data_IF_001809995482
#
_entry.id   IF_001809995482
#
_cell.length_a   1.000
_cell.length_b   1.000
_cell.length_c   1.000
_cell.angle_alpha   90.00
_cell.angle_beta   90.00
_cell.angle_gamma   90.00
#
_symmetry.space_group_name_H-M   'P 1'
#
loop_
_entity.id
_entity.type
_entity.pdbx_description
1 polymer ?
#
# COMPACT_ATOMS: atom_id res chain seq x y z
N UNK A 1 1.33 11.08 -17.09
CA UNK A 1 0.81 9.92 -16.58
C UNK A 1 1.95 8.72 -16.96
N UNK A 2 2.37 8.23 -15.40
CA UNK A 2 3.27 6.93 -15.17
C UNK A 2 2.14 5.58 -15.22
N UNK A 3 2.68 4.40 -15.77
CA UNK A 3 1.79 3.14 -16.05
C UNK A 3 3.04 2.25 -14.94
N UNK A 4 2.03 1.69 -14.09
CA UNK A 4 3.49 0.78 -13.30
C UNK A 4 2.13 -0.73 -13.09
N UNK A 5 2.95 -1.62 -13.17
CA UNK A 5 2.55 -3.40 -12.71
C UNK A 5 2.80 -3.81 -11.49
N UNK A 6 1.48 -3.94 -10.60
CA UNK A 6 1.69 -4.13 -9.33
C UNK A 6 2.38 -5.50 -9.20
N UNK A 7 3.10 -6.36 -10.01
CA UNK A 7 4.07 -7.67 -9.82
C UNK A 7 5.03 -6.73 -9.46
N UNK A 8 5.24 -5.54 -10.00
CA UNK A 8 6.90 -4.90 -9.49
C UNK A 8 6.41 -4.67 -7.59
N UNK A 9 5.40 -4.59 -7.23
CA UNK A 9 5.28 -4.35 -5.79
C UNK A 9 4.32 -5.07 -5.16
N UNK A 10 4.47 -6.41 -4.68
CA UNK A 10 3.52 -7.54 -4.63
C UNK A 10 3.25 -7.50 -2.56
N UNK A 11 4.06 -6.69 -2.15
CA UNK A 11 4.18 -6.64 -0.82
C UNK A 11 3.07 -5.74 -0.49
N UNK A 12 3.00 -4.95 -0.59
CA UNK A 12 1.71 -3.84 -0.44
C UNK A 12 0.47 -4.59 -0.20
N UNK A 13 0.29 -5.09 -0.93
CA UNK A 13 -1.41 -5.54 -0.94
C UNK A 13 -2.00 -6.67 0.23
N UNK A 14 -0.40 -6.73 0.77
CA UNK A 14 -0.42 -8.27 1.50
C UNK A 14 -0.23 -7.82 3.00
N UNK A 15 0.14 -6.42 2.75
CA UNK A 15 0.46 -5.65 4.16
C UNK A 15 -0.94 -5.17 4.91
N UNK A 16 -1.00 -5.07 6.41
CA UNK A 16 -1.90 -4.32 6.80
C UNK A 16 -1.68 -3.19 7.35
N UNK A 17 -2.63 -2.26 7.01
CA UNK A 17 -2.21 -1.01 6.92
C UNK A 17 -3.27 -0.26 8.02
N UNK A 18 -3.08 0.66 9.00
CA UNK A 18 -3.70 1.61 10.17
C UNK A 18 -4.11 2.90 9.41
N UNK A 19 -4.38 3.45 8.15
CA UNK A 19 -4.51 4.57 7.77
C UNK A 19 -6.39 3.66 7.74
N UNK A 20 -7.39 5.10 8.10
CA UNK A 20 -8.74 4.79 8.22
C UNK A 20 -9.40 4.30 6.97
N UNK A 21 -9.19 4.11 5.37
CA UNK A 21 -9.80 3.67 4.55
C UNK A 21 -9.23 2.85 3.89
N UNK A 22 -7.70 2.34 4.53
CA UNK A 22 -7.37 1.14 4.83
C UNK A 22 -7.89 -0.34 5.69
N UNK A 23 -7.96 0.35 6.68
CA UNK A 23 -8.16 -0.21 7.76
C UNK A 23 -9.89 -1.02 7.30
N UNK A 24 -11.03 0.03 6.55
CA UNK A 24 -12.24 -0.12 6.25
C UNK A 24 -12.02 -1.49 5.15
N UNK A 25 -10.72 -0.99 4.30
CA UNK A 25 -10.98 -1.84 3.19
C UNK A 25 -10.68 -3.73 3.25
N UNK A 26 -9.35 -3.77 4.50
CA UNK A 26 -8.89 -4.97 4.72
C UNK A 26 -9.95 -5.25 5.80
N UNK A 27 -10.14 -4.88 6.26
CA UNK A 27 -11.46 -5.42 7.35
C UNK A 27 -12.87 -5.73 6.90
N UNK A 28 -13.39 -4.81 6.27
CA UNK A 28 -14.73 -5.02 6.03
C UNK A 28 -15.21 -5.13 4.92
N UNK A 29 -14.01 -4.86 3.48
CA UNK A 29 -14.71 -4.91 2.15
C UNK A 29 -15.15 -3.71 1.89
N UNK A 30 -14.37 -2.21 1.29
CA UNK A 30 -15.77 -1.48 0.69
C UNK A 30 -15.50 -1.93 -0.94
N UNK A 31 -16.67 -1.79 -1.46
CA UNK A 31 -17.47 -2.52 -2.85
C UNK A 31 -17.79 -1.10 -3.85
N UNK A 32 -18.24 -1.04 -4.94
CA UNK A 32 -17.89 -0.26 -5.42
C UNK A 32 -19.00 1.21 -4.77
N UNK A 33 -18.57 2.28 -5.73
CA UNK A 33 -18.68 3.67 -4.73
C UNK A 33 -18.23 3.75 -3.35
N UNK A 34 -17.29 2.89 -2.74
CA UNK A 34 -17.47 3.38 -1.71
C UNK A 34 -18.28 3.09 -0.24
N UNK A 35 -19.37 1.75 -0.83
CA UNK A 35 -20.04 1.37 0.44
C UNK A 35 -19.59 0.17 0.61
N UNK A 36 -19.92 -0.05 2.55
CA UNK A 36 -19.00 -0.88 3.38
C UNK A 36 -20.56 -1.39 3.95
N UNK A 37 -20.82 -2.78 4.22
CA UNK A 37 -21.55 -3.33 5.00
C UNK A 37 -20.88 -3.31 6.25
N UNK A 38 -20.58 -2.43 7.21
CA UNK A 38 -20.09 -3.01 8.47
C UNK A 38 -20.58 -3.42 9.22
N UNK A 39 -20.28 -5.36 8.99
CA UNK A 39 -21.39 -6.11 10.20
C UNK A 39 -20.83 -6.07 11.58
N UNK A 40 -22.19 -5.39 12.25
CA UNK A 40 -21.88 -5.36 14.12
C UNK A 40 -22.20 -6.83 14.13
N UNK A 41 -21.38 -6.67 15.38
CA UNK A 41 -20.90 -8.50 15.58
C UNK A 41 -22.02 -9.25 15.97
N UNK A 42 -21.49 -10.56 15.83
CA UNK A 42 -21.89 -11.89 16.44
C UNK A 42 -23.08 -12.40 15.51
N UNK A 43 -23.88 -11.67 14.09
CA UNK A 43 -24.86 -12.12 13.17
C UNK A 43 -24.70 -12.61 12.41
N UNK A 44 -25.09 -13.70 11.62
CA UNK A 44 -24.76 -13.65 9.69
C UNK A 44 -25.00 -12.54 9.37
N UNK A 45 -24.91 -11.90 8.26
CA UNK A 45 -25.60 -11.00 7.47
C UNK A 45 -26.70 -10.68 7.57
N UNK A 46 -27.43 -9.85 8.00
CA UNK A 46 -28.52 -9.30 7.96
C UNK A 46 -28.77 -9.26 6.64
N UNK A 47 -30.00 -10.07 5.57
CA UNK A 47 -29.61 -9.34 4.59
C UNK A 47 -30.86 -8.54 4.77
N UNK A 48 -31.31 -7.69 5.52
CA UNK A 48 -31.93 -6.42 5.49
C UNK A 48 -31.10 -5.18 5.51
N UNK A 49 -29.91 -5.52 6.45
CA UNK A 49 -28.69 -4.56 6.96
C UNK A 49 -28.58 -3.80 5.81
N UNK A 50 -28.67 -2.56 5.67
CA UNK A 50 -28.88 -1.56 4.48
C UNK A 50 -27.08 -1.22 4.66
N UNK A 51 -26.14 -1.22 3.39
CA UNK A 51 -25.14 -0.71 3.87
C UNK A 51 -24.53 0.52 3.83
N UNK A 52 -23.56 0.69 4.64
CA UNK A 52 -23.29 2.31 4.98
C UNK A 52 -22.44 2.42 4.05
N UNK A 53 -22.50 3.86 3.45
CA UNK A 53 -21.99 4.45 2.42
C UNK A 53 -21.03 5.60 2.64
N UNK A 54 -19.87 5.42 2.24
CA UNK A 54 -18.67 6.40 2.89
C UNK A 54 -18.46 7.34 1.91
N UNK A 55 -18.98 8.11 1.23
CA UNK A 55 -18.89 9.46 0.37
C UNK A 55 -17.91 10.67 0.66
N UNK A 56 -17.04 10.27 0.09
CA UNK A 56 -16.25 11.82 0.94
C UNK A 56 -16.51 13.20 0.02
N UNK A 57 -17.72 12.79 -0.82
CA UNK A 57 -18.60 13.89 -1.46
C UNK A 57 -19.81 14.18 -0.43
N UNK A 58 -20.07 13.54 0.24
CA UNK A 58 -21.28 13.91 0.66
C UNK A 58 -21.23 13.66 2.35
N UNK A 59 -19.58 13.06 2.98
CA UNK A 59 -19.66 12.69 4.23
C UNK A 59 -18.39 13.69 4.53
N UNK A 60 -18.37 14.87 5.52
CA UNK A 60 -17.22 15.90 5.79
C UNK A 60 -16.15 15.11 6.57
N UNK A 61 -16.46 14.09 7.56
CA UNK A 61 -16.10 13.64 8.67
C UNK A 61 -15.08 12.68 7.67
N UNK A 62 -15.57 11.66 6.82
CA UNK A 62 -15.05 10.65 6.01
C UNK A 62 -13.58 11.80 5.18
N UNK A 63 -14.11 12.56 4.52
CA UNK A 63 -13.22 13.37 3.66
C UNK A 63 -11.86 13.79 4.67
N UNK A 64 -12.25 14.68 5.40
CA UNK A 64 -11.42 14.67 6.57
C UNK A 64 -10.54 13.55 6.99
N UNK A 65 -10.79 12.37 7.46
CA UNK A 65 -10.19 11.35 8.10
C UNK A 65 -9.76 10.24 6.50
N UNK A 66 -9.65 10.13 5.29
CA UNK A 66 -9.76 9.29 4.38
C UNK A 66 -8.45 8.54 4.47
N UNK A 67 -7.28 9.53 5.29
CA UNK A 67 -5.98 9.44 5.11
C UNK A 67 -5.02 10.04 5.95
N UNK A 68 -6.18 9.45 7.73
CA UNK A 68 -5.68 9.86 8.62
C UNK A 68 -5.05 8.66 9.08
N UNK A 69 -4.29 9.08 9.73
CA UNK A 69 -3.65 7.28 10.66
C UNK A 69 -4.42 7.35 12.06
N UNK A 70 -4.95 6.73 12.15
CA UNK A 70 -6.15 6.06 12.84
C UNK A 70 -6.29 5.80 14.29
N UNK A 71 -4.51 5.12 14.62
CA UNK A 71 -4.00 4.50 15.58
C UNK A 71 -4.12 5.25 16.91
N UNK A 72 -3.59 6.67 16.39
CA UNK A 72 -3.45 7.97 17.50
C UNK A 72 -4.91 8.99 17.90
N UNK A 73 -5.33 9.32 16.62
CA UNK A 73 -6.50 9.76 16.54
C UNK A 73 -8.06 9.11 17.03
N UNK A 74 -8.01 7.92 17.05
CA UNK A 74 -9.08 6.92 17.97
C UNK A 74 -8.92 6.93 19.14
N UNK A 75 -8.55 6.81 19.94
CA UNK A 75 -8.51 7.08 21.37
C UNK A 75 -8.80 8.61 21.74
N UNK A 76 -8.37 9.33 21.10
CA UNK A 76 -9.20 10.77 21.22
C UNK A 76 -10.62 11.21 20.49
N UNK A 77 -10.49 10.42 19.99
CA UNK A 77 -11.55 10.30 18.90
C UNK A 77 -13.32 9.23 20.03
N UNK A 78 -12.99 8.77 20.41
CA UNK A 78 -13.79 8.21 21.20
C UNK A 78 -13.77 8.62 22.29
N UNK A 79 -12.87 8.79 23.12
CA UNK A 79 -13.16 9.98 24.36
C UNK A 79 -13.79 11.05 24.14
N UNK A 80 -13.83 12.26 22.77
CA UNK A 80 -14.52 12.84 22.27
C UNK A 80 -15.70 13.05 21.67
N UNK A 81 -16.28 11.34 21.94
CA UNK A 81 -17.36 10.75 20.75
C UNK A 81 -18.79 11.99 21.87
N UNK A 82 -18.93 11.96 23.16
CA UNK A 82 -20.24 12.29 23.74
C UNK A 82 -20.55 13.98 23.26
N UNK A 83 -18.94 15.06 22.74
CA UNK A 83 -19.60 15.99 22.48
C UNK A 83 -19.95 15.95 20.84
N UNK A 84 -18.99 15.21 20.21
CA UNK A 84 -19.26 14.79 19.08
C UNK A 84 -20.53 14.54 18.36
N UNK A 85 -21.65 13.39 19.12
CA UNK A 85 -22.68 12.74 18.69
C UNK A 85 -23.80 14.45 18.89
N UNK A 86 -23.26 15.56 19.03
CA UNK A 86 -24.21 16.97 18.97
C UNK A 86 -23.94 17.70 17.93
N UNK A 87 -23.01 17.38 17.28
CA UNK A 87 -22.85 17.96 16.03
C UNK A 87 -23.61 16.77 14.54
N UNK A 88 -23.92 15.75 14.78
CA UNK A 88 -24.72 15.13 13.37
C UNK A 88 -24.63 13.66 13.50
N UNK A 89 -25.54 13.15 13.09
CA UNK A 89 -26.08 11.79 12.40
C UNK A 89 -24.87 10.77 11.80
N UNK A 90 -24.20 11.71 11.00
CA UNK A 90 -22.61 11.25 10.12
C UNK A 90 -21.71 10.53 11.03
N UNK A 91 -21.81 10.99 11.85
CA UNK A 91 -20.56 11.16 13.48
C UNK A 91 -20.90 9.57 13.89
N UNK A 92 -22.00 9.16 13.74
CA UNK A 92 -22.66 8.56 14.86
C UNK A 92 -22.14 6.79 13.95
N UNK A 93 -22.26 7.30 12.59
CA UNK A 93 -22.12 5.52 11.81
C UNK A 93 -20.46 5.79 11.90
N UNK A 94 -19.94 6.83 11.76
CA UNK A 94 -17.97 6.48 12.02
C UNK A 94 -17.66 6.44 13.20
N UNK A 95 -18.55 6.78 14.29
CA UNK A 95 -18.27 5.99 15.70
C UNK A 95 -18.28 4.34 15.39
N UNK A 96 -19.32 3.96 14.93
CA UNK A 96 -20.04 2.53 15.17
C UNK A 96 -18.71 1.82 14.08
N UNK A 97 -18.22 2.03 13.35
CA UNK A 97 -17.52 1.80 12.21
C UNK A 97 -15.50 1.73 12.88
N UNK A 98 -15.50 2.71 13.87
CA UNK A 98 -14.34 3.15 14.52
C UNK A 98 -14.64 2.00 15.55
N UNK A 99 -15.54 1.98 16.59
CA UNK A 99 -15.53 0.34 17.38
C UNK A 99 -15.78 -1.15 16.82
N UNK A 100 -16.42 -1.22 15.38
CA UNK A 100 -16.13 -2.14 15.27
C UNK A 100 -14.57 -2.49 14.59
N UNK A 101 -13.82 -1.44 13.69
CA UNK A 101 -12.27 -1.55 13.73
C UNK A 101 -11.71 -2.03 14.64
N UNK A 102 -11.93 -1.23 16.16
CA UNK A 102 -11.01 -1.42 16.93
C UNK A 102 -11.21 -3.12 17.55
N UNK A 103 -12.19 -3.35 17.61
CA UNK A 103 -12.71 -5.19 18.59
C UNK A 103 -12.18 -5.95 17.24
N UNK A 104 -12.25 -5.22 16.15
CA UNK A 104 -11.43 -6.80 14.98
C UNK A 104 -9.94 -6.68 15.38
N UNK A 105 -9.44 -5.07 15.44
CA UNK A 105 -8.21 -5.09 15.73
C UNK A 105 -7.56 -6.17 17.16
N UNK A 106 -7.96 -5.70 18.18
CA UNK A 106 -7.82 -6.66 19.34
C UNK A 106 -8.41 -7.70 19.10
N UNK A 107 -9.11 -8.36 18.73
CA UNK A 107 -9.34 -9.94 18.43
C UNK A 107 -8.29 -10.86 17.32
N UNK A 108 -7.97 -10.13 16.72
CA UNK A 108 -6.91 -10.73 15.67
C UNK A 108 -5.36 -10.26 16.31
N UNK A 109 -5.27 -9.59 17.50
CA UNK A 109 -3.90 -9.12 18.05
C UNK A 109 -3.15 -8.43 16.75
N UNK A 110 -3.85 -7.56 16.17
CA UNK A 110 -3.20 -6.45 15.01
C UNK A 110 -2.11 -6.17 15.00
N UNK A 111 -1.88 -5.52 15.99
CA UNK A 111 -1.15 -4.57 16.50
C UNK A 111 0.41 -5.06 16.66
N UNK A 112 0.78 -6.06 17.28
CA UNK A 112 1.45 -7.42 17.76
C UNK A 112 2.00 -7.65 16.09
N UNK A 113 0.92 -8.38 15.32
CA UNK A 113 0.80 -9.09 14.21
C UNK A 113 1.81 -8.35 13.18
N UNK A 114 0.90 -7.12 12.98
CA UNK A 114 2.07 -6.34 11.73
C UNK A 114 3.28 -5.63 12.03
N UNK A 115 3.58 -5.84 13.35
CA UNK A 115 4.97 -5.36 13.61
C UNK A 115 6.16 -6.38 13.35
N UNK A 116 5.65 -7.23 13.09
CA UNK A 116 6.28 -8.73 12.92
C UNK A 116 5.93 -8.76 11.38
N UNK A 117 4.66 -8.46 10.59
CA UNK A 117 5.07 -8.11 9.19
C UNK A 117 6.11 -7.27 8.96
N UNK A 118 6.04 -5.71 9.01
CA UNK A 118 6.74 -4.89 8.82
C UNK A 118 8.44 -5.51 9.42
N UNK A 119 9.19 -6.08 10.56
CA UNK A 119 9.84 -6.33 10.58
C UNK A 119 10.36 -7.56 9.50
N UNK A 120 9.58 -8.38 8.79
CA UNK A 120 10.10 -9.12 8.23
C UNK A 120 10.17 -8.52 6.68
N UNK A 121 9.15 -7.54 6.54
CA UNK A 121 9.24 -7.01 4.98
C UNK A 121 10.25 -5.55 4.90
N UNK A 122 11.10 -5.23 6.80
CA UNK A 122 12.27 -4.41 6.48
C UNK A 122 13.38 -5.25 6.76
N UNK A 123 14.49 -4.61 6.27
CA UNK A 123 16.10 -4.99 5.88
C UNK A 123 16.52 -6.00 7.32
N UNK A 124 16.21 -7.12 7.34
CA UNK A 124 16.74 -8.10 8.35
C UNK A 124 17.29 -8.95 7.98
N UNK A 125 17.97 -9.93 8.70
CA UNK A 125 18.37 -11.06 8.06
C UNK A 125 17.62 -12.03 7.74
N UNK A 126 18.14 -12.95 7.10
CA UNK A 126 17.46 -14.20 6.94
C UNK A 126 16.34 -14.99 7.95
N UNK A 127 17.72 -14.73 8.60
CA UNK A 127 17.14 -16.10 10.02
C UNK A 127 16.35 -15.54 11.14
N UNK A 128 16.61 -13.87 11.28
CA UNK A 128 15.91 -13.23 12.13
C UNK A 128 14.29 -13.11 11.70
N UNK A 129 14.02 -12.99 10.54
CA UNK A 129 12.68 -13.50 9.43
C UNK A 129 11.75 -14.34 9.77
N UNK A 130 12.82 -15.86 9.65
CA UNK A 130 12.22 -16.84 9.84
C UNK A 130 12.05 -17.21 11.01
N UNK A 131 12.67 -16.50 12.21
CA UNK A 131 12.67 -17.35 13.45
C UNK A 131 10.75 -15.94 13.95
N UNK A 132 10.77 -15.11 13.25
CA UNK A 132 9.84 -14.26 13.29
C UNK A 132 8.51 -14.83 13.12
N UNK A 133 8.93 -15.28 11.84
CA UNK A 133 7.44 -16.44 10.97
C UNK A 133 7.21 -17.56 11.57
N UNK A 134 8.26 -18.64 12.34
CA UNK A 134 7.77 -19.41 12.87
C UNK A 134 7.35 -19.30 14.53
N UNK A 135 8.15 -18.38 14.81
CA UNK A 135 7.17 -17.77 16.41
C UNK A 135 5.55 -17.13 16.12
N UNK A 136 5.82 -16.36 15.38
CA UNK A 136 4.36 -16.15 14.35
C UNK A 136 3.07 -17.52 14.11
N UNK A 137 3.78 -18.17 13.43
CA UNK A 137 2.88 -19.44 13.18
C UNK A 137 2.88 -20.64 14.37
N UNK A 138 3.18 -20.42 15.46
CA UNK A 138 3.48 -21.20 16.53
C UNK A 138 2.46 -20.61 17.60
N UNK A 139 2.18 -19.38 17.10
CA UNK A 139 0.87 -18.56 18.15
C UNK A 139 -0.10 -19.07 17.97
N UNK A 140 -0.81 -19.37 18.55
CA UNK A 140 -2.49 -19.60 18.00
C UNK A 140 -3.28 -18.49 18.52
N UNK A 141 -3.05 -17.50 18.90
CA UNK A 141 -3.57 -16.02 19.41
C UNK A 141 -3.70 -15.58 17.86
N UNK A 142 -2.95 -15.87 17.01
CA UNK A 142 -3.40 -15.43 16.01
C UNK A 142 -3.89 -15.92 14.78
N UNK A 143 -4.95 -15.30 13.92
CA UNK A 143 -5.40 -15.75 13.01
C UNK A 143 -4.79 -16.17 11.56
N UNK A 144 -5.43 -17.66 11.21
CA UNK A 144 -4.62 -18.23 9.87
C UNK A 144 -4.45 -17.42 9.18
N UNK A 145 -5.49 -16.60 8.38
CA UNK A 145 -5.42 -15.73 7.46
C UNK A 145 -4.49 -14.91 7.37
N UNK A 146 -4.26 -14.21 8.58
CA UNK A 146 -3.12 -13.60 8.92
C UNK A 146 -1.52 -13.99 8.71
N UNK A 147 -1.36 -15.58 9.40
CA UNK A 147 -0.27 -16.30 8.98
C UNK A 147 -0.41 -16.78 8.06
N UNK A 148 -0.85 -16.67 6.92
CA UNK A 148 -0.96 -17.16 5.58
C UNK A 148 -0.25 -16.15 4.42
N UNK A 149 -0.86 -14.83 5.08
CA UNK A 149 -0.38 -13.51 4.42
C UNK A 149 1.49 -13.38 4.96
N UNK A 150 1.81 -13.29 6.16
CA UNK A 150 2.93 -13.60 6.36
C UNK A 150 4.16 -14.40 5.89
N UNK A 151 3.11 -15.92 6.00
CA UNK A 151 4.23 -16.68 4.99
C UNK A 151 4.10 -16.36 3.58
N UNK A 152 3.02 -15.58 2.54
CA UNK A 152 3.06 -14.96 1.18
C UNK A 152 4.38 -13.66 1.25
N UNK A 153 4.46 -13.04 2.36
CA UNK A 153 5.41 -11.94 2.78
C UNK A 153 6.71 -12.29 2.31
N UNK A 154 6.71 -13.40 3.38
CA UNK A 154 8.49 -14.17 3.71
C UNK A 154 8.74 -14.98 2.37
N UNK A 155 7.99 -15.62 1.58
CA UNK A 155 8.28 -16.41 0.30
C UNK A 155 8.76 -15.16 -0.98
N UNK A 156 7.90 -14.11 -1.09
CA UNK A 156 8.21 -13.25 -1.97
C UNK A 156 9.43 -12.91 -1.38
N UNK A 157 10.02 -12.09 -0.31
CA UNK A 157 11.16 -11.44 -0.10
C UNK A 157 12.53 -12.78 -0.15
N UNK A 158 12.30 -14.02 0.62
CA UNK A 158 13.22 -14.63 0.44
C UNK A 158 13.43 -15.85 -0.36
N UNK A 159 12.52 -15.84 -1.51
CA UNK A 159 12.68 -17.35 -2.77
C UNK A 159 14.02 -16.79 -3.39
N UNK A 160 15.09 -16.13 -3.36
CA UNK A 160 16.17 -16.10 -3.63
C UNK A 160 17.21 -16.71 -3.09
N UNK A 161 16.94 -16.68 -1.25
CA UNK A 161 17.78 -17.44 -0.32
C UNK A 161 17.86 -18.55 -0.54
N UNK A 162 19.27 -19.15 -0.54
CA UNK A 162 19.60 -20.58 -0.48
C UNK A 162 19.24 -21.17 0.42
N UNK A 163 18.79 -20.79 2.07
CA UNK A 163 18.34 -21.11 2.86
C UNK A 163 16.96 -20.78 2.82
N UNK A 164 15.90 -20.60 1.88
CA UNK A 164 14.73 -20.47 2.22
C UNK A 164 13.78 -21.61 2.64
N UNK A 165 12.76 -21.35 3.63
CA UNK A 165 12.14 -22.40 4.21
C UNK A 165 10.91 -22.41 3.67
N UNK A 166 10.82 -21.88 2.70
CA UNK A 166 9.32 -21.82 2.26
C UNK A 166 8.11 -22.95 2.70
N UNK A 167 8.82 -24.06 1.83
CA UNK A 167 8.02 -25.69 1.64
C UNK A 167 7.76 -25.86 3.36
N UNK A 168 8.81 -25.64 4.48
CA UNK A 168 8.86 -25.77 5.50
C UNK A 168 7.54 -25.17 6.14
N UNK A 169 7.50 -23.97 6.05
CA UNK A 169 6.51 -23.04 6.67
C UNK A 169 4.97 -23.66 6.25
N UNK A 170 4.70 -23.11 4.59
CA UNK A 170 3.78 -23.91 4.05
C UNK A 170 3.29 -25.53 4.82
N UNK A 171 4.30 -26.36 5.30
CA UNK A 171 3.82 -27.43 5.71
C UNK A 171 3.15 -27.05 7.38
N UNK A 172 3.88 -26.56 7.78
CA UNK A 172 3.56 -25.87 9.37
C UNK A 172 2.03 -25.11 9.19
N UNK A 173 1.62 -24.09 8.17
CA UNK A 173 0.17 -23.62 8.14
C UNK A 173 -1.01 -25.42 7.90
N UNK A 174 -0.15 -25.80 6.34
CA UNK A 174 -1.20 -27.06 6.56
C UNK A 174 -1.48 -28.15 7.12
N UNK A 175 -0.62 -28.80 8.50
CA UNK A 175 -0.84 -28.87 9.88
C UNK A 175 -1.82 -28.24 10.45
N UNK A 176 -1.31 -26.91 10.72
CA UNK A 176 -2.79 -26.21 11.10
C UNK A 176 -4.32 -26.43 10.72
N UNK A 177 -4.56 -26.96 9.63
CA UNK A 177 -5.81 -26.99 8.50
C UNK A 177 -6.00 -25.62 8.09
N UNK A 178 -4.62 -24.68 8.27
CA UNK A 178 -5.01 -23.05 7.65
C UNK A 178 -5.41 -23.21 5.80
N UNK A 179 -6.10 -22.60 5.33
CA UNK A 179 -6.97 -22.78 3.94
C UNK A 179 -6.38 -21.90 3.17
N UNK A 180 -6.44 -22.42 1.86
CA UNK A 180 -5.61 -21.10 1.01
C UNK A 180 -3.72 -21.12 0.64
N UNK A 181 -2.97 -22.43 1.81
CA UNK A 181 -1.79 -22.69 1.24
C UNK A 181 -1.43 -23.30 0.11
N UNK A 182 -2.24 -23.76 -0.26
CA UNK A 182 -2.19 -24.05 -2.08
C UNK A 182 -1.80 -22.73 -2.54
N UNK A 183 -2.08 -21.61 -2.63
CA UNK A 183 -1.51 -20.01 -3.29
C UNK A 183 -0.28 -19.83 -3.10
N UNK A 184 0.46 -20.10 -2.23
CA UNK A 184 2.23 -19.95 -1.79
C UNK A 184 2.55 -20.26 -3.57
N UNK A 185 2.77 -21.03 -3.42
CA UNK A 185 3.62 -21.83 -5.11
C UNK A 185 2.70 -21.23 -6.28
N UNK A 186 1.71 -20.72 -6.49
CA UNK A 186 0.98 -19.83 -7.57
C UNK A 186 1.60 -18.02 -7.25
N UNK A 187 1.59 -17.69 -5.96
CA UNK A 187 1.98 -16.34 -5.71
C UNK A 187 3.64 -16.50 -6.36
N UNK A 188 4.48 -17.00 -6.05
CA UNK A 188 5.76 -17.17 -6.94
C UNK A 188 5.84 -17.19 -8.39
N UNK A 189 5.32 -17.95 -8.85
CA UNK A 189 5.21 -17.88 -10.10
C UNK A 189 4.33 -16.53 -10.77
N UNK A 190 3.65 -16.04 -10.36
CA UNK A 190 2.60 -15.19 -10.93
C UNK A 190 3.56 -13.44 -10.44
N UNK A 191 4.14 -13.37 -9.42
CA UNK A 191 4.63 -11.99 -9.08
C UNK A 191 6.09 -12.31 -8.29
N UNK A 192 7.06 -13.92 -8.62
CA UNK A 192 8.39 -14.33 -7.71
C UNK A 192 9.34 -13.10 -8.81
N UNK A 193 10.53 -13.60 -8.44
CA UNK A 193 11.57 -12.92 -9.31
C UNK A 193 12.30 -13.07 -10.36
N UNK A 194 11.63 -13.72 -10.75
CA UNK A 194 11.48 -14.07 -12.61
C UNK A 194 10.46 -13.00 -13.49
N UNK A 195 9.43 -12.99 -12.68
CA UNK A 195 8.46 -12.17 -13.10
C UNK A 195 8.56 -10.66 -13.14
N UNK A 196 9.16 -9.97 -12.16
CA UNK A 196 9.53 -9.18 -11.87
C UNK A 196 10.56 -8.10 -12.32
N UNK A 197 10.66 -6.92 -13.08
CA UNK A 197 11.69 -6.81 -14.17
C UNK A 197 12.27 -5.24 -12.60
N UNK A 198 11.80 -5.23 -11.71
CA UNK A 198 12.76 -4.57 -10.17
C UNK A 198 12.88 -5.33 -8.93
N UNK A 199 14.01 -5.09 -8.45
CA UNK A 199 14.74 -6.12 -7.61
C UNK A 199 14.16 -5.40 -6.26
N UNK A 200 13.34 -6.47 -5.79
CA UNK A 200 12.68 -5.69 -4.36
C UNK A 200 14.41 -5.82 -3.39
N UNK A 201 14.72 -6.53 -3.34
CA UNK A 201 16.16 -6.56 -2.48
C UNK A 201 17.48 -5.40 -2.99
N UNK A 202 17.33 -4.97 -4.16
CA UNK A 202 18.03 -4.02 -4.53
C UNK A 202 17.70 -2.83 -4.29
N UNK A 203 15.87 -2.31 -3.76
CA UNK A 203 15.65 -1.09 -3.32
C UNK A 203 16.74 -0.63 -2.63
N UNK A 204 17.67 1.05 -2.67
CA UNK A 204 18.23 0.97 -2.76
C UNK A 204 18.08 2.04 -1.20
N UNK A 205 18.51 1.59 -0.01
CA UNK A 205 17.85 2.55 1.66
C UNK A 205 18.12 4.15 0.92
N UNK A 206 16.86 4.63 0.41
CA UNK A 206 16.46 5.79 0.01
C UNK A 206 16.43 6.67 1.53
N UNK A 207 17.00 7.62 1.88
CA UNK A 207 16.86 8.83 2.76
C UNK A 207 15.10 8.69 3.59
N UNK A 208 14.46 8.13 2.66
CA UNK A 208 13.06 8.28 3.69
C UNK A 208 13.64 6.66 5.19
N UNK A 209 14.41 5.44 3.94
CA UNK A 209 14.36 4.45 5.02
C UNK A 209 15.56 5.02 6.24
N UNK A 210 16.22 5.92 5.89
CA UNK A 210 16.80 6.95 7.10
C UNK A 210 16.45 7.84 7.57
N UNK A 211 15.20 8.24 7.03
CA UNK A 211 14.49 8.75 8.19
C UNK A 211 13.20 7.94 9.11
N UNK A 212 12.81 7.29 8.57
CA UNK A 212 12.42 5.35 9.24
C UNK A 212 12.98 4.94 10.70
N UNK A 213 14.74 5.09 9.63
CA UNK A 213 15.52 4.47 10.80
C UNK A 213 16.22 5.58 11.98
N UNK A 214 15.39 6.92 11.62
CA UNK A 214 16.08 7.83 12.67
C UNK A 214 15.24 8.54 13.58
N UNK A 215 13.95 7.77 12.85
CA UNK A 215 12.69 8.01 13.77
C UNK A 215 12.78 6.83 15.15
N UNK A 216 13.11 6.05 14.67
CA UNK A 216 13.54 4.39 15.40
C UNK A 216 14.67 4.81 16.09
N UNK A 217 15.92 5.46 16.29
CA UNK A 217 17.07 5.75 16.51
C UNK A 217 17.02 6.88 17.47
N UNK A 218 16.02 7.98 17.43
CA UNK A 218 15.64 8.79 18.60
C UNK A 218 14.74 8.04 19.99
N UNK A 219 14.39 7.13 19.65
CA UNK A 219 13.47 6.72 20.69
C UNK A 219 13.85 5.77 21.08
N UNK A 220 14.76 5.25 21.98
CA UNK A 220 15.25 4.15 22.62
C UNK A 220 14.73 3.31 23.69
N UNK A 221 13.31 3.45 23.69
CA UNK A 221 12.27 2.82 24.07
C UNK A 221 11.48 2.65 23.00
N UNK A 222 10.58 1.57 22.97
CA UNK A 222 9.96 1.14 21.79
C UNK A 222 9.89 2.35 21.14
N UNK A 223 9.58 1.93 19.87
CA UNK A 223 8.87 3.06 18.80
C UNK A 223 7.55 3.07 18.55
N UNK A 224 7.26 4.32 18.64
CA UNK A 224 5.32 4.36 18.38
C UNK A 224 4.94 3.65 17.13
N UNK A 225 6.28 3.97 16.12
CA UNK A 225 5.71 3.38 14.69
C UNK A 225 6.70 2.54 13.75
N UNK A 226 6.53 1.27 15.06
CA UNK A 226 6.93 -0.09 13.89
C UNK A 226 6.10 0.01 12.81
N UNK A 227 4.68 0.00 13.18
CA UNK A 227 3.90 0.10 12.04
C UNK A 227 3.67 0.36 10.78
N UNK A 228 4.82 1.52 10.48
CA UNK A 228 4.88 2.01 9.00
C UNK A 228 6.54 2.11 8.49
N UNK A 229 7.21 0.75 9.01
CA UNK A 229 8.62 1.00 8.43
C UNK A 229 8.33 0.86 6.58
N UNK A 230 7.76 0.39 6.38
CA UNK A 230 7.55 -0.24 4.67
C UNK A 230 7.03 0.96 3.96
N UNK A 231 7.67 1.16 2.64
CA UNK A 231 7.47 2.64 2.05
C UNK A 231 6.95 1.36 0.48
N UNK A 232 5.80 1.46 0.13
CA UNK A 232 5.11 1.43 -1.25
C UNK A 232 6.34 1.52 -2.21
N UNK A 233 6.72 0.60 -3.15
CA UNK A 233 7.35 0.95 -4.39
C UNK A 233 7.16 2.60 -5.08
N UNK A 234 5.85 2.48 -5.82
CA UNK A 234 5.22 3.94 -6.21
C UNK A 234 5.93 5.23 -5.33
N UNK A 235 5.94 5.03 -3.94
CA UNK A 235 6.30 6.49 -3.21
C UNK A 235 7.92 6.63 -3.62
N UNK A 236 8.69 5.60 -3.54
CA UNK A 236 9.96 5.75 -4.10
C UNK A 236 10.51 6.21 -5.55
N UNK A 237 9.75 5.71 -6.47
CA UNK A 237 9.59 5.84 -8.00
C UNK A 237 9.17 7.26 -7.55
N UNK A 238 7.94 7.96 -7.34
CA UNK A 238 7.90 9.33 -7.16
C UNK A 238 8.85 10.21 -6.57
N UNK A 239 9.21 10.09 -5.58
CA UNK A 239 10.82 10.68 -5.09
C UNK A 239 11.59 10.23 -6.38
N UNK A 240 12.27 9.62 -6.85
CA UNK A 240 13.05 9.75 -7.84
C UNK A 240 12.98 10.31 -9.06
N UNK A 241 11.65 10.50 -9.47
CA UNK A 241 10.75 11.03 -10.28
C UNK A 241 11.40 12.53 -10.04
N UNK A 242 11.21 12.97 -9.21
CA UNK A 242 11.00 14.43 -8.35
C UNK A 242 12.04 14.95 -8.13
N UNK A 243 13.26 13.94 -7.98
CA UNK A 243 14.86 14.67 -8.21
C UNK A 243 15.46 13.81 -9.37
N UNK A 244 14.71 14.19 -10.52
CA UNK A 244 15.40 13.62 -11.65
C UNK A 244 16.53 12.59 -11.84
N UNK A 245 16.23 11.23 -11.03
CA UNK A 245 17.14 10.16 -10.68
C UNK A 245 16.09 8.75 -11.03
N UNK A 246 15.20 8.90 -11.43
CA UNK A 246 14.45 8.21 -11.97
C UNK A 246 15.27 6.93 -13.31
N UNK A 247 15.55 5.91 -13.64
CA UNK A 247 16.15 5.23 -14.65
C UNK A 247 15.38 5.16 -16.29
N UNK A 248 15.78 5.87 -16.83
CA UNK A 248 15.26 5.76 -18.07
C UNK A 248 15.09 4.51 -19.15
N UNK A 249 16.01 4.21 -18.92
CA UNK A 249 16.32 2.62 -19.49
C UNK A 249 14.83 1.42 -18.79
N UNK A 250 14.39 1.69 -17.19
CA UNK A 250 12.67 0.86 -16.91
C UNK A 250 12.00 1.60 -16.96
N UNK A 251 11.80 3.21 -17.49
CA UNK A 251 10.80 3.81 -16.87
C UNK A 251 10.87 5.18 -18.44
N UNK A 252 10.97 4.12 -19.66
CA UNK A 252 11.07 5.06 -20.32
C UNK A 252 10.11 6.02 -21.22
N UNK A 253 10.21 7.46 -21.47
CA UNK A 253 9.05 8.39 -21.64
C UNK A 253 8.64 8.33 -22.85
N UNK A 254 7.21 8.39 -23.10
CA UNK A 254 6.63 8.03 -24.34
C UNK A 254 6.24 9.45 -24.83
N UNK A 255 7.06 10.29 -25.47
CA UNK A 255 6.14 11.68 -25.89
C UNK A 255 4.87 11.53 -26.61
N UNK A 256 3.77 12.23 -25.93
CA UNK A 256 2.79 12.40 -26.76
C UNK A 256 2.63 13.67 -27.99
N UNK A 257 2.88 12.84 -28.78
CA UNK A 257 2.67 13.02 -30.15
C UNK A 257 1.56 14.14 -30.23
N UNK A 258 1.39 15.69 -29.43
CA UNK A 258 0.25 16.43 -29.90
C UNK A 258 0.06 16.65 -30.73
N UNK A 259 -1.18 16.02 -31.67
CA UNK A 259 -1.72 16.28 -32.99
C UNK A 259 -1.39 17.82 -33.40
N UNK A 260 -0.74 17.76 -34.18
CA UNK A 260 -0.51 19.31 -34.89
C UNK A 260 -1.78 20.65 -34.33
N UNK A 261 -0.92 21.11 -33.26
CA UNK A 261 -1.70 22.63 -33.31
C UNK A 261 -1.77 23.34 -35.06
N UNK A 262 -2.76 22.91 -35.86
CA UNK A 262 -2.56 23.76 -36.95
C UNK A 262 -2.62 25.16 -37.02
N UNK A 263 -1.49 25.53 -37.31
CA UNK A 263 -0.97 26.86 -37.00
C UNK A 263 -1.63 27.47 -37.24
N UNK A 264 -1.99 28.67 -37.23
CA UNK A 264 -2.82 30.11 -37.77
C UNK A 264 -1.63 30.82 -38.71
N UNK A 265 -2.53 30.89 -39.79
CA UNK A 265 -0.88 31.38 -40.92
C UNK A 265 -0.79 32.46 -40.15
N UNK A 266 0.69 32.95 -40.51
CA UNK A 266 1.67 34.03 -40.29
C UNK A 266 2.24 34.36 -38.71
N UNK A 267 3.69 34.39 -38.61
CA UNK A 267 4.62 35.22 -39.21
C UNK A 267 5.61 34.59 -38.92
N UNK A 268 6.89 34.37 -39.45
CA UNK A 268 8.17 33.93 -39.93
C UNK A 268 8.97 35.15 -39.17
N UNK A 269 9.27 35.24 -37.76
CA UNK A 269 10.49 35.95 -37.52
C UNK A 269 11.66 34.57 -37.18
N UNK A 270 12.59 35.27 -37.14
CA UNK A 270 14.12 34.44 -37.73
C UNK A 270 14.20 34.62 -36.12
N UNK A 271 14.87 33.05 -35.47
CA UNK A 271 15.92 33.13 -34.37
C UNK A 271 17.52 33.54 -34.98
N UNK A 272 17.51 34.58 -34.24
CA UNK A 272 19.29 34.94 -34.11
C UNK A 272 19.60 34.26 -33.00
N UNK A 273 20.68 33.46 -33.19
CA UNK A 273 21.53 32.80 -31.76
C UNK A 273 22.51 34.28 -31.39
N UNK A 274 22.64 34.67 -29.94
CA UNK A 274 22.94 35.44 -29.39
C UNK A 274 23.74 33.90 -28.11
N UNK A 275 25.14 33.62 -28.42
CA UNK A 275 26.21 32.84 -27.35
C UNK A 275 26.42 34.25 -26.44
N UNK A 276 26.23 34.04 -25.03
CA UNK A 276 27.09 34.46 -24.01
C UNK A 276 26.69 33.18 -22.82
N UNK A 277 28.23 33.02 -22.45
CA UNK A 277 28.94 32.53 -21.40
C UNK A 277 28.48 32.37 -19.69
N UNK A 278 28.17 31.07 -19.07
CA UNK A 278 28.67 31.44 -17.25
C UNK A 278 28.43 31.97 -16.28
N UNK A 279 27.50 31.63 -15.77
CA UNK A 279 27.44 31.49 -14.11
C UNK A 279 26.54 30.88 -13.54
N UNK A 280 27.14 30.01 -12.19
CA UNK A 280 26.92 29.35 -11.83
C UNK A 280 25.73 29.33 -10.56
N UNK A 281 24.40 29.11 -10.67
CA UNK A 281 23.81 29.13 -9.43
C UNK A 281 22.84 27.70 -9.71
N UNK A 282 23.07 27.47 -8.37
CA UNK A 282 22.23 25.56 -8.69
C UNK A 282 20.69 26.89 -8.23
N UNK A 283 20.26 27.12 -8.97
CA UNK A 283 18.72 27.01 -8.88
C UNK A 283 17.79 25.50 -9.36
N UNK A 284 17.43 25.13 -8.37
CA UNK A 284 16.30 23.69 -8.57
C UNK A 284 15.32 25.02 -9.13
N UNK A 285 15.45 24.30 -10.36
CA UNK A 285 13.98 24.63 -11.49
C UNK A 285 13.25 23.36 -11.21
N UNK A 286 12.43 23.97 -10.49
CA UNK A 286 10.80 23.18 -10.44
C UNK A 286 10.39 23.26 -11.32
N UNK A 287 10.52 22.19 -12.12
CA UNK A 287 9.98 21.67 -13.38
C UNK A 287 8.34 22.09 -13.66
N UNK A 288 7.29 23.07 -13.99
CA UNK A 288 6.00 22.83 -13.67
C UNK A 288 5.35 21.96 -13.76
N UNK A 289 5.95 20.96 -15.18
CA UNK A 289 5.45 20.04 -15.35
C UNK A 289 5.43 18.75 -14.55
N UNK A 290 5.76 18.74 -13.26
CA UNK A 290 5.88 17.86 -12.39
C UNK A 290 4.76 18.16 -11.37
N UNK A 291 4.04 19.21 -11.18
CA UNK A 291 3.08 19.79 -10.34
C UNK A 291 1.46 19.04 -10.61
N UNK A 292 1.66 17.87 -11.60
CA UNK A 292 0.42 17.09 -11.42
C UNK A 292 0.82 15.84 -12.24
N UNK A 293 0.83 14.39 -11.23
CA UNK A 293 1.29 13.13 -11.47
C UNK A 293 -0.05 12.18 -11.81
N UNK A 294 0.07 11.59 -12.51
CA UNK A 294 -1.50 10.56 -12.82
C UNK A 294 -0.28 9.26 -12.45
N UNK A 295 -0.55 8.30 -11.62
CA UNK A 295 0.26 7.28 -11.44
C UNK A 295 -1.27 5.92 -11.72
N UNK A 296 -0.96 5.23 -13.11
CA UNK A 296 -2.13 3.85 -13.01
C UNK A 296 -0.88 2.59 -12.67
N UNK A 297 -1.50 1.63 -12.07
CA UNK A 297 -1.24 0.56 -11.37
C UNK A 297 -2.16 -0.36 -11.85
N UNK A 298 -0.99 -0.88 -13.08
CA UNK A 298 -1.66 -2.23 -13.79
C UNK A 298 -2.08 -3.59 -12.69
N UNK A 299 -3.05 -4.33 -12.78
CA UNK A 299 -3.02 -5.35 -11.58
C UNK A 299 -3.81 -4.88 -10.35
N UNK A 300 -3.78 -3.04 -10.09
CA UNK A 300 -4.84 -3.07 -8.96
C UNK A 300 -4.09 -2.04 -8.31
N UNK A 301 -4.06 -1.00 -7.88
CA UNK A 301 -3.68 -0.21 -6.74
C UNK A 301 -4.15 -0.44 -4.50
N UNK A 302 -3.51 -0.23 -4.19
CA UNK A 302 -4.05 0.25 -2.89
C UNK A 302 -4.05 1.53 -2.10
N UNK A 303 -4.77 1.40 -1.06
CA UNK A 303 -5.27 2.59 -0.19
C UNK A 303 -3.40 2.80 0.69
N UNK A 304 -2.69 2.25 1.02
CA UNK A 304 -1.47 2.19 1.33
C UNK A 304 -0.87 3.24 0.08
N UNK A 305 -0.82 2.88 -0.74
CA UNK A 305 0.03 3.14 -1.69
C UNK A 305 -0.58 4.93 -1.79
N UNK A 306 -2.11 5.44 -2.28
CA UNK A 306 -2.70 6.75 -1.81
C UNK A 306 -2.33 7.54 -0.94
N UNK A 307 -1.87 6.60 0.43
CA UNK A 307 -2.00 7.50 1.49
C UNK A 307 -0.72 7.95 1.12
N UNK A 308 0.68 7.02 1.10
CA UNK A 308 1.66 7.24 0.60
C UNK A 308 2.25 8.45 0.23
N UNK A 309 1.21 9.05 -0.96
CA UNK A 309 1.27 10.34 -1.60
C UNK A 309 1.24 11.50 -0.73
N UNK A 310 0.14 11.64 0.31
CA UNK A 310 0.00 12.95 1.02
C UNK A 310 1.66 13.61 1.30
N UNK A 311 2.78 13.48 1.51
CA UNK A 311 4.03 14.07 1.55
C UNK A 311 4.13 14.65 0.65
N UNK A 312 4.02 14.45 -0.46
CA UNK A 312 4.05 15.38 -1.86
C UNK A 312 3.05 16.35 -1.79
N UNK A 313 1.77 16.23 -1.48
CA UNK A 313 1.22 17.25 -1.81
C UNK A 313 1.41 18.37 -0.40
N UNK A 314 2.17 18.17 0.50
CA UNK A 314 2.89 19.21 1.28
C UNK A 314 3.55 19.67 0.39
N UNK A 315 4.07 19.24 -0.84
CA UNK A 315 5.05 20.32 -1.35
C UNK A 315 4.50 20.62 -2.66
N UNK A 316 2.85 20.87 -2.63
CA UNK A 316 2.26 21.23 -3.69
C UNK A 316 2.26 20.55 -5.00
N UNK A 317 2.97 19.31 -5.04
CA UNK A 317 2.89 18.41 -5.89
C UNK A 317 1.02 17.71 -5.93
N UNK A 318 0.37 17.28 -7.23
CA UNK A 318 -0.74 16.74 -6.80
C UNK A 318 -0.71 15.40 -7.68
N UNK A 319 -1.00 14.23 -6.99
CA UNK A 319 -0.81 12.59 -7.53
C UNK A 319 -1.88 12.20 -7.37
N UNK A 320 -2.22 11.53 -8.17
CA UNK A 320 -3.69 10.94 -8.67
C UNK A 320 -3.26 9.32 -8.92
N UNK A 321 -3.42 8.37 -7.63
CA UNK A 321 -2.82 7.21 -7.61
C UNK A 321 -4.48 6.53 -7.96
N UNK A 322 -4.11 5.49 -9.12
CA UNK A 322 -5.54 4.70 -9.74
C UNK A 322 -4.84 3.19 -10.03
N UNK A 323 -6.15 2.48 -10.29
CA UNK A 323 -5.36 1.09 -11.20
C UNK A 323 -6.61 0.47 -11.53
N UNK A 324 -6.65 -0.90 -12.16
CA UNK A 324 -7.36 -1.81 -12.62
C UNK A 324 -8.51 -1.79 -11.39
N UNK A 325 -8.12 -2.17 -10.52
CA UNK A 325 -9.00 -2.55 -8.94
C UNK A 325 -8.39 -1.81 -7.88
N UNK A 326 -8.83 -1.67 -6.84
CA UNK A 326 -8.59 -1.33 -5.52
C UNK A 326 -8.19 -2.39 -4.53
N UNK A 327 -7.17 -2.99 -4.34
CA UNK A 327 -6.88 -3.83 -3.73
C UNK A 327 -6.73 -4.22 -2.02
N UNK A 328 -7.29 -5.05 -1.59
CA UNK A 328 -7.03 -5.67 0.14
C UNK A 328 -6.06 -6.86 -0.63
N UNK A 329 -5.34 -7.20 0.49
CA UNK A 329 -4.68 -8.78 0.76
C UNK A 329 -5.64 -9.79 0.13
N UNK A 330 -7.13 -9.88 0.74
CA UNK A 330 -7.91 -10.81 -0.04
C UNK A 330 -8.28 -10.79 -1.41
N UNK A 331 -8.49 -9.67 -2.06
CA UNK A 331 -8.56 -9.67 -3.58
C UNK A 331 -7.62 -9.77 -4.46
N UNK A 332 -6.13 -9.29 -3.52
CA UNK A 332 -4.71 -9.91 -4.38
C UNK A 332 -4.88 -11.57 -4.22
N UNK A 333 -4.97 -11.94 -2.94
CA UNK A 333 -4.97 -13.81 -3.22
C UNK A 333 -6.27 -14.33 -4.03
N UNK A 334 -7.64 -13.46 -4.15
CA UNK A 334 -7.91 -14.21 -4.92
C UNK A 334 -7.58 -14.09 -6.12
N UNK A 335 -7.16 -12.62 -6.87
CA UNK A 335 -6.37 -12.43 -8.18
C UNK A 335 -5.17 -13.91 -8.10
N UNK A 336 -4.06 -14.47 -7.32
CA UNK A 336 -3.98 -15.19 -7.54
C UNK A 336 -4.74 -16.85 -7.90
N UNK A 337 -5.63 -16.82 -7.07
CA UNK A 337 -6.65 -18.22 -7.46
C UNK A 337 -6.81 -18.13 -8.38
N UNK A 338 -7.67 -16.98 -8.83
CA UNK A 338 -7.62 -17.09 -11.06
C UNK A 338 -6.31 -17.48 -11.63
N UNK A 339 -5.40 -17.32 -11.41
CA UNK A 339 -3.93 -16.96 -12.31
C UNK A 339 -3.99 -18.73 -12.18
N UNK A 340 -3.71 -18.84 -10.85
CA UNK A 340 -4.10 -20.63 -10.62
C UNK A 340 -4.49 -21.16 -11.25
N UNK A 341 -5.77 -20.80 -11.50
CA UNK A 341 -7.62 -21.77 -12.58
C UNK A 341 -6.57 -21.34 -13.62
N UNK A 342 -6.02 -20.67 -14.09
CA UNK A 342 -6.04 -19.94 -15.52
C UNK A 342 -5.24 -21.01 -15.84
N UNK A 343 -3.78 -21.12 -15.60
CA UNK A 343 -2.83 -21.95 -15.83
C UNK A 343 -3.19 -23.57 -15.55
N UNK A 344 -3.70 -23.87 -15.36
CA UNK A 344 -4.10 -25.32 -14.99
C UNK A 344 -4.93 -25.80 -16.16
N UNK A 345 -5.37 -24.89 -16.74
CA UNK A 345 -6.32 -25.02 -18.41
C UNK A 345 -5.48 -24.36 -19.08
N UNK A 346 -4.42 -24.36 -19.35
CA UNK A 346 -3.26 -23.94 -20.54
C UNK A 346 -2.01 -25.01 -20.47
N UNK A 347 -2.11 -25.98 -19.52
CA UNK A 347 -1.79 -27.30 -19.42
C UNK A 347 -2.39 -28.69 -20.17
#
# INVERSE_FOLDING_TARGET
LRIIDMIEDPITPLLFNFTYTAMLHDLFGLEQQMSVVVKKDHFAPDPNQIPEVFSPVYDEFFLQNIQSDICEDMMHFLDSFPELKAKGSGIVKHFGTISSIQQAIQRRSLYEFTEIEQLIVSNNSHSEALRYVEDAIDNNAYDGQDKLRLVMMYSIKYEQDRNNQIERLKQKLELQQIDKTDLIRPLLSFCGANSRSLNLNEQKKTDIQSIAKRLVQKFKDVPENVHQLHVPLIVDLIQQLLDGALQEDKFPSVPISTRQQQQPFGSRIKEQKIQQSSSSSTQQSEDPSLRNIIVFIVGGATYEESAGMKKFAEKGINIVVGGTEILNSKKFMEMIKEYMLATQFSM
#
